data_IF_146403156796
#
_entry.id   IF_146403156796
#
_cell.length_a   1.000
_cell.length_b   1.000
_cell.length_c   1.000
_cell.angle_alpha   90.00
_cell.angle_beta   90.00
_cell.angle_gamma   90.00
#
_symmetry.space_group_name_H-M   'P 1'
#
loop_
_entity.id
_entity.type
_entity.pdbx_description
1 polymer ?
#
# COMPACT_ATOMS: atom_id res chain seq x y z
N UNK A 1 -1.50 6.79 9.85
CA UNK A 1 -2.91 5.69 9.67
C UNK A 1 -2.52 4.68 10.21
N UNK A 2 -3.24 3.88 11.36
CA UNK A 2 -2.94 3.10 11.51
C UNK A 2 -4.19 2.00 10.89
N UNK A 3 -3.35 0.87 10.09
CA UNK A 3 -4.13 -0.08 9.59
C UNK A 3 -5.33 -0.72 10.10
N UNK A 4 -6.54 -0.74 9.81
CA UNK A 4 -7.90 -1.41 9.80
C UNK A 4 -8.64 -2.17 8.80
N UNK A 5 -8.44 -3.46 9.12
CA UNK A 5 -8.38 -3.83 7.88
C UNK A 5 -10.27 -4.06 7.22
N UNK A 6 -11.15 -3.88 8.83
CA UNK A 6 -12.40 -3.65 8.44
C UNK A 6 -12.55 -2.69 8.35
N UNK A 7 -12.22 -1.40 8.62
CA UNK A 7 -12.87 -0.46 8.15
C UNK A 7 -12.32 -0.13 6.43
N UNK A 8 -11.23 -0.87 6.19
CA UNK A 8 -11.13 -0.61 4.60
C UNK A 8 -12.23 -1.38 3.60
N UNK A 9 -11.98 -2.79 4.20
CA UNK A 9 -13.51 -3.61 3.48
C UNK A 9 -14.51 -2.89 3.21
N UNK A 10 -14.84 -2.21 4.18
CA UNK A 10 -16.59 -1.78 3.97
C UNK A 10 -16.31 -0.61 2.76
N UNK A 11 -15.40 -0.13 2.08
CA UNK A 11 -14.86 0.82 1.07
C UNK A 11 -14.37 0.00 -0.31
N UNK A 12 -14.73 -1.16 0.13
CA UNK A 12 -14.39 -2.00 -1.46
C UNK A 12 -15.37 -2.80 -1.97
N UNK A 13 -15.63 -2.84 -2.85
CA UNK A 13 -16.60 -3.99 -3.50
C UNK A 13 -16.03 -5.63 -3.12
N UNK A 14 -17.02 -6.50 -3.12
CA UNK A 14 -16.50 -7.86 -2.80
C UNK A 14 -15.91 -8.13 -4.14
N UNK A 15 -14.99 -9.40 -3.83
CA UNK A 15 -13.87 -9.35 -4.99
C UNK A 15 -12.93 -8.69 -5.32
N UNK A 16 -12.68 -7.40 -4.14
CA UNK A 16 -11.88 -6.57 -5.30
C UNK A 16 -10.07 -7.10 -5.26
N UNK A 17 -9.44 -6.80 -6.24
CA UNK A 17 -8.14 -7.50 -6.22
C UNK A 17 -7.09 -6.53 -5.83
N UNK A 18 -6.32 -6.76 -5.30
CA UNK A 18 -5.19 -5.77 -4.48
C UNK A 18 -3.79 -6.50 -5.11
N UNK A 19 -3.33 -5.83 -5.97
CA UNK A 19 -2.08 -5.98 -6.57
C UNK A 19 -0.92 -5.44 -5.84
N UNK A 20 -0.35 -6.14 -4.86
CA UNK A 20 0.68 -5.42 -3.66
C UNK A 20 1.84 -5.44 -4.56
N UNK A 21 3.01 -5.09 -4.03
CA UNK A 21 4.56 -5.17 -3.80
C UNK A 21 5.04 -6.36 -4.46
N UNK A 22 5.86 -6.52 -5.51
CA UNK A 22 5.86 -7.96 -6.14
C UNK A 22 5.22 -8.69 -7.01
N UNK A 23 4.22 -8.00 -7.31
CA UNK A 23 3.07 -8.79 -8.16
C UNK A 23 2.08 -9.64 -7.27
N UNK A 24 2.23 -9.71 -5.88
CA UNK A 24 1.54 -10.20 -5.04
C UNK A 24 -0.48 -10.20 -4.80
N UNK A 25 -0.97 -10.88 -5.64
CA UNK A 25 -2.34 -10.64 -5.19
C UNK A 25 -2.64 -10.79 -3.87
N UNK A 26 -4.12 -10.10 -3.38
CA UNK A 26 -4.98 -10.07 -2.36
C UNK A 26 -6.32 -9.79 -2.43
N UNK A 27 -7.19 -10.23 -1.33
CA UNK A 27 -8.39 -10.11 -1.79
C UNK A 27 -9.41 -9.31 -1.14
N UNK A 28 -8.91 -9.22 -0.02
CA UNK A 28 -9.13 -8.66 1.28
C UNK A 28 -7.81 -7.80 2.00
N UNK A 29 -8.07 -6.54 3.07
CA UNK A 29 -6.82 -5.80 3.10
C UNK A 29 -6.55 -6.49 4.45
N UNK A 30 -7.34 -7.21 5.19
CA UNK A 30 -6.69 -8.63 6.10
C UNK A 30 -5.39 -9.27 5.85
N UNK A 31 -5.30 -9.38 4.55
CA UNK A 31 -4.12 -10.20 3.95
C UNK A 31 -2.71 -9.24 3.83
N UNK A 32 -3.30 -7.83 3.20
CA UNK A 32 -2.78 -6.81 2.87
C UNK A 32 -1.69 -6.61 4.42
N UNK A 33 -2.31 -6.59 5.63
CA UNK A 33 -1.79 -6.26 7.06
C UNK A 33 -1.47 -7.43 7.39
N UNK A 34 -1.40 -8.63 7.15
CA UNK A 34 -1.16 -9.83 7.31
C UNK A 34 0.59 -9.99 7.08
N UNK A 35 0.49 -9.52 5.76
CA UNK A 35 1.71 -9.35 5.09
C UNK A 35 2.52 -8.34 5.65
N UNK A 36 2.28 -7.56 5.88
CA UNK A 36 3.05 -6.05 6.26
C UNK A 36 3.61 -6.55 7.52
N UNK A 37 3.09 -7.31 9.08
CA UNK A 37 3.47 -7.67 9.61
C UNK A 37 4.18 -8.30 9.82
N UNK A 38 4.94 -8.50 8.70
CA UNK A 38 6.19 -9.76 8.31
C UNK A 38 7.04 -8.79 8.13
N UNK A 39 7.09 -7.97 7.67
CA UNK A 39 7.65 -6.75 6.50
C UNK A 39 8.00 -5.75 7.64
N UNK A 40 7.61 -5.49 8.48
CA UNK A 40 7.37 -4.44 9.50
C UNK A 40 6.71 -4.60 10.70
N UNK A 41 8.00 -3.78 11.76
CA UNK A 41 7.61 -3.87 13.03
C UNK A 41 6.31 -2.67 13.33
N UNK A 42 6.35 -1.78 12.61
CA UNK A 42 4.80 -0.70 12.12
C UNK A 42 5.21 0.01 11.09
N UNK A 43 4.49 0.46 10.15
CA UNK A 43 4.57 0.92 9.32
C UNK A 43 3.22 1.90 9.05
N UNK A 44 3.57 3.39 8.88
CA UNK A 44 2.70 4.03 8.18
C UNK A 44 3.15 5.11 7.52
N UNK A 45 2.05 6.00 6.81
CA UNK A 45 2.24 6.71 5.66
C UNK A 45 2.14 8.15 5.67
N UNK A 46 2.89 8.71 5.31
CA UNK A 46 2.95 10.51 5.23
C UNK A 46 2.39 11.16 3.93
N UNK A 47 1.08 11.12 3.39
CA UNK A 47 0.59 11.21 2.05
C UNK A 47 1.14 12.37 1.43
N UNK A 48 1.58 12.93 0.69
CA UNK A 48 2.16 13.98 0.14
C UNK A 48 1.07 15.07 -0.69
N UNK A 49 0.39 13.91 -1.74
CA UNK A 49 -0.28 13.82 -3.02
C UNK A 49 -1.35 13.05 -3.30
N UNK A 50 -2.59 13.74 -3.69
CA UNK A 50 -3.96 12.66 -4.24
C UNK A 50 -4.09 13.30 -5.88
N UNK A 51 -3.98 12.38 -6.64
CA UNK A 51 -4.01 12.79 -7.99
C UNK A 51 -5.52 11.89 -8.08
N UNK A 52 -6.84 12.50 -8.85
CA UNK A 52 -7.34 12.01 -9.19
C UNK A 52 -7.87 12.62 -10.38
N UNK A 53 -8.04 11.11 -11.22
CA UNK A 53 -8.54 11.24 -12.57
C UNK A 53 -9.74 10.78 -13.37
N UNK A 54 -10.60 11.46 -13.45
CA UNK A 54 -12.17 10.86 -13.64
C UNK A 54 -11.71 10.30 -15.04
N UNK A 55 -12.79 8.81 -15.43
CA UNK A 55 -12.82 8.12 -16.20
C UNK A 55 -14.40 7.90 -16.14
N UNK A 56 -14.72 7.11 -17.80
CA UNK A 56 -15.75 6.71 -17.97
C UNK A 56 -16.07 5.37 -16.91
N UNK A 57 -17.32 5.64 -16.44
CA UNK A 57 -18.00 5.19 -15.54
C UNK A 57 -17.06 4.27 -14.39
N UNK A 58 -15.58 4.90 -14.42
CA UNK A 58 -14.90 4.89 -13.14
C UNK A 58 -13.84 5.48 -12.54
N UNK A 59 -13.32 6.35 -11.54
CA UNK A 59 -12.37 7.03 -11.38
C UNK A 59 -10.93 6.84 -10.93
N UNK A 60 -10.29 7.01 -11.47
CA UNK A 60 -8.66 6.44 -10.77
C UNK A 60 -7.91 8.18 -9.92
N UNK A 61 -7.61 7.24 -8.77
CA UNK A 61 -6.98 7.65 -7.63
C UNK A 61 -5.44 7.16 -7.75
N UNK A 62 -4.75 8.55 -7.26
CA UNK A 62 -3.20 8.19 -7.03
C UNK A 62 -2.91 8.38 -5.59
N UNK A 63 -2.47 7.95 -4.94
CA UNK A 63 -2.37 8.54 -3.56
C UNK A 63 -0.41 8.19 -3.65
N UNK A 64 0.46 9.48 -3.42
CA UNK A 64 1.54 8.88 -3.67
C UNK A 64 2.43 9.93 -1.93
N UNK A 65 3.31 9.36 -1.86
CA UNK A 65 4.14 9.83 -0.66
C UNK A 65 5.23 8.84 -0.07
N UNK A 66 5.87 9.00 1.28
CA UNK A 66 6.48 7.98 2.06
C UNK A 66 5.82 7.40 2.74
N UNK A 67 6.76 6.42 3.25
CA UNK A 67 6.25 5.26 4.16
C UNK A 67 7.74 5.74 5.52
N UNK A 68 6.92 5.49 6.44
CA UNK A 68 7.89 5.76 7.85
C UNK A 68 7.80 4.75 8.92
N UNK A 69 8.43 4.06 9.50
CA UNK A 69 8.40 3.09 10.52
C UNK A 69 9.36 2.64 10.80
N UNK A 70 9.24 1.25 11.55
CA UNK A 70 10.60 0.61 12.22
C UNK A 70 10.42 -1.02 11.20
N UNK A 71 11.66 -1.51 10.65
CA UNK A 71 11.84 -2.50 10.60
C UNK A 71 11.57 -3.72 11.44
N UNK A 72 11.44 -5.00 11.19
CA UNK A 72 11.32 -6.43 12.52
C UNK A 72 12.44 -6.12 13.27
N UNK A 73 13.69 -5.74 13.34
CA UNK A 73 14.62 -5.35 14.25
C UNK A 73 14.46 -4.61 14.94
N UNK A 74 13.75 -3.66 14.47
CA UNK A 74 13.47 -2.04 15.34
C UNK A 74 13.88 -1.06 14.87
N UNK A 75 14.96 -1.07 13.88
CA UNK A 75 15.54 -0.01 13.33
C UNK A 75 14.69 0.89 12.67
N UNK A 76 14.86 1.80 12.74
CA UNK A 76 13.68 3.01 11.79
C UNK A 76 13.97 3.32 10.77
N UNK A 77 13.16 3.35 9.75
CA UNK A 77 13.14 4.06 8.43
C UNK A 77 12.34 4.81 8.20
N UNK A 78 12.68 5.92 7.20
CA UNK A 78 11.84 7.11 6.35
C UNK A 78 11.90 6.90 4.75
N UNK A 79 11.43 7.86 4.34
CA UNK A 79 11.42 8.48 3.35
C UNK A 79 11.58 7.43 2.23
N UNK A 80 10.94 6.05 2.20
CA UNK A 80 10.20 5.11 1.22
C UNK A 80 9.08 5.54 0.32
N UNK A 81 9.63 5.47 -0.59
CA UNK A 81 8.03 6.29 -1.42
C UNK A 81 7.09 4.85 -1.49
N UNK A 82 6.14 5.73 -1.86
CA UNK A 82 4.90 4.55 -2.24
C UNK A 82 3.98 5.58 -3.31
N UNK A 83 3.71 4.59 -3.91
CA UNK A 83 2.23 5.02 -5.01
C UNK A 83 1.48 3.91 -4.89
N UNK A 84 -0.21 4.45 -4.31
CA UNK A 84 -0.90 3.20 -4.36
C UNK A 84 -2.31 3.97 -5.43
N UNK A 85 -2.83 2.95 -6.17
CA UNK A 85 -3.26 3.51 -7.65
C UNK A 85 -4.39 2.95 -7.23
N UNK A 86 -5.87 3.73 -6.87
CA UNK A 86 -7.10 2.92 -6.49
C UNK A 86 -8.26 3.52 -8.05
N UNK A 87 -8.78 2.10 -8.08
CA UNK A 87 -10.24 2.32 -9.48
C UNK A 87 -11.20 2.07 -8.41
N UNK A 88 -12.07 3.15 -8.66
CA UNK A 88 -13.48 3.53 -7.97
C UNK A 88 -14.60 3.66 -8.90
N UNK A 89 -15.58 2.47 -8.45
CA UNK A 89 -16.89 2.71 -9.28
C UNK A 89 -17.87 2.72 -8.32
N UNK A 90 -19.19 4.07 -7.89
CA UNK A 90 -19.85 3.99 -7.01
C UNK A 90 -19.98 3.92 -5.59
N UNK A 91 -18.97 4.82 -6.18
CA UNK A 91 -18.36 4.89 -4.43
C UNK A 91 -17.52 3.70 -3.85
N UNK A 92 -16.83 2.90 -4.59
CA UNK A 92 -16.10 1.56 -3.81
C UNK A 92 -14.95 1.29 -4.74
N UNK A 93 -14.21 1.11 -3.51
CA UNK A 93 -12.79 0.73 -4.68
C UNK A 93 -13.12 -1.12 -5.11
N UNK A 94 -12.89 -0.98 -6.44
CA UNK A 94 -12.98 -2.07 -6.95
C UNK A 94 -11.82 -2.62 -7.42
N UNK A 95 -10.15 -1.85 -7.21
CA UNK A 95 -8.87 -2.66 -7.49
C UNK A 95 -8.45 -1.20 -6.81
N UNK A 96 -7.17 -2.34 -6.42
CA UNK A 96 -6.11 -1.77 -5.85
C UNK A 96 -4.40 -1.80 -6.52
N UNK A 97 -3.63 -1.07 -6.80
CA UNK A 97 -2.44 -1.54 -6.94
C UNK A 97 -1.18 -0.50 -6.35
N UNK A 98 -0.84 -1.51 -5.44
CA UNK A 98 0.27 -0.62 -4.81
C UNK A 98 1.71 -1.11 -5.39
N UNK A 99 3.03 0.04 -5.15
CA UNK A 99 4.08 -0.21 -5.44
C UNK A 99 4.78 0.80 -4.03
N UNK A 100 6.00 0.61 -3.80
CA UNK A 100 6.57 1.18 -2.56
C UNK A 100 8.25 0.28 -2.79
N UNK A 101 9.25 1.42 -2.29
CA UNK A 101 10.73 1.30 -2.15
C UNK A 101 10.86 0.64 -0.99
N UNK A 102 10.04 -0.44 -0.28
CA UNK A 102 10.71 -0.97 0.80
C UNK A 102 11.14 -2.05 0.97
N UNK A 103 10.64 -3.17 -0.05
CA UNK A 103 11.84 -4.23 -0.64
C UNK A 103 13.42 -3.69 -1.20
N UNK A 104 13.56 -2.87 -1.94
CA UNK A 104 14.64 -2.16 -2.05
C UNK A 104 15.52 -2.20 -1.30
N UNK A 105 15.05 -1.13 0.04
CA UNK A 105 15.72 -0.33 0.94
C UNK A 105 15.97 -1.75 2.06
N UNK A 106 15.15 -2.70 2.28
CA UNK A 106 15.15 -3.76 2.99
C UNK A 106 16.48 -4.51 2.21
N UNK A 107 16.83 -4.81 1.08
CA UNK A 107 18.27 -5.37 0.13
C UNK A 107 19.66 -4.32 0.73
N UNK A 108 19.22 -3.63 0.31
CA UNK A 108 20.54 -2.27 0.74
C UNK A 108 20.84 -2.69 2.14
N UNK A 109 19.92 -2.39 3.09
CA UNK A 109 20.07 -2.82 3.89
C UNK A 109 20.78 -3.84 4.49
N UNK A 110 21.11 -5.27 3.73
CA UNK A 110 21.27 -6.02 4.09
C UNK A 110 22.71 -6.53 3.24
N UNK A 111 22.95 -5.31 2.37
CA UNK A 111 23.74 -5.51 1.42
C UNK A 111 23.90 -6.27 0.11
N UNK A 112 22.86 -6.37 -0.12
CA UNK A 112 22.42 -7.30 -1.23
C UNK A 112 22.20 -6.48 -2.61
N UNK A 113 21.91 -5.30 -2.62
CA UNK A 113 21.95 -4.44 -3.66
C UNK A 113 23.27 -3.74 -4.26
N UNK A 114 23.44 -3.22 -5.63
CA UNK A 114 24.86 -2.67 -6.11
C UNK A 114 24.65 -1.54 -5.45
#
# INVERSE_FOLDING_TARGET
>A
MVPDPETAARYMAPGTRIVFTGAREFYHPSEVTAFNAGRYAWVKKRMERLDVVPGDGVTTVYSLGTLYGAWPDGTPFEGNRYVDRFTVRDGLIVGMEVWNDSAERLLTKHGLTA
#
